data_IF_215610213145
#
_entry.id   IF_215610213145
#
_cell.length_a   1.000
_cell.length_b   1.000
_cell.length_c   1.000
_cell.angle_alpha   90.00
_cell.angle_beta   90.00
_cell.angle_gamma   90.00
#
_symmetry.space_group_name_H-M   'P 1'
#
loop_
_entity.id
_entity.type
_entity.pdbx_description
1 polymer ?
#
# COMPACT_ATOMS: atom_id res chain seq x y z
N UNK A 1 -3.58 -5.16 22.28
CA UNK A 1 -4.41 -4.32 22.39
C UNK A 1 -4.25 -3.18 21.23
N UNK A 2 -5.92 -3.09 20.52
CA UNK A 2 -6.36 -2.36 19.59
C UNK A 2 -5.98 -0.57 20.04
N UNK A 3 -5.85 0.01 19.09
CA UNK A 3 -5.62 1.60 19.74
C UNK A 3 -7.07 1.98 20.22
N UNK A 4 -7.07 3.09 21.20
CA UNK A 4 -8.55 3.44 21.71
C UNK A 4 -8.54 4.12 20.47
N UNK A 5 -9.89 4.46 19.97
CA UNK A 5 -10.28 5.29 18.84
C UNK A 5 -11.66 5.42 18.74
N UNK A 6 -11.40 6.82 18.52
CA UNK A 6 -13.17 7.31 18.52
C UNK A 6 -14.03 6.64 17.70
N UNK A 7 -14.69 5.51 18.17
CA UNK A 7 -16.15 5.26 17.31
C UNK A 7 -17.34 6.33 17.22
N UNK A 8 -16.91 7.48 16.99
CA UNK A 8 -17.69 8.54 15.96
C UNK A 8 -16.94 8.99 14.59
N UNK A 9 -15.27 8.50 14.83
CA UNK A 9 -14.44 9.00 13.57
C UNK A 9 -15.30 8.76 12.24
N UNK A 10 -15.65 9.41 11.10
CA UNK A 10 -16.14 9.11 9.86
C UNK A 10 -15.23 9.05 8.81
N UNK A 11 -14.87 8.31 8.13
CA UNK A 11 -14.16 7.81 7.09
C UNK A 11 -14.97 8.30 5.52
N UNK A 12 -13.96 8.62 4.36
CA UNK A 12 -14.57 8.53 3.45
C UNK A 12 -13.47 8.32 2.68
N UNK A 13 -14.03 7.67 1.61
CA UNK A 13 -12.87 7.37 -0.09
C UNK A 13 -13.89 7.86 -1.10
N UNK A 14 -12.77 8.87 -1.54
CA UNK A 14 -12.78 9.10 -2.86
C UNK A 14 -12.60 8.35 -3.79
N UNK A 15 -13.10 7.36 -5.22
CA UNK A 15 -13.11 6.23 -5.49
C UNK A 15 -12.64 4.57 -5.07
N UNK A 16 -13.74 4.14 -5.75
CA UNK A 16 -13.91 2.89 -5.22
C UNK A 16 -13.06 1.62 -6.04
N UNK A 17 -12.04 2.10 -5.81
CA UNK A 17 -10.71 0.84 -6.62
C UNK A 17 -10.11 -0.05 -5.56
N UNK A 18 -9.69 -0.56 -5.90
CA UNK A 18 -9.10 -2.32 -5.22
C UNK A 18 -8.20 -1.62 -4.15
N UNK A 19 -7.75 -0.59 -4.01
CA UNK A 19 -6.66 0.11 -2.77
C UNK A 19 -7.87 0.64 -1.63
N UNK A 20 -9.11 1.60 -2.38
CA UNK A 20 -10.06 2.19 -1.39
C UNK A 20 -10.38 0.45 -1.21
N UNK A 21 -10.72 -0.37 -1.30
CA UNK A 21 -11.51 -1.72 -0.87
C UNK A 21 -10.59 -2.41 -0.02
N UNK A 22 -9.12 -2.52 -0.34
CA UNK A 22 -8.30 -2.77 0.86
C UNK A 22 -8.09 -1.98 2.16
N UNK A 23 -8.07 -1.23 1.92
CA UNK A 23 -8.05 -0.20 2.80
C UNK A 23 -8.92 -0.34 3.69
N UNK A 24 -10.46 0.14 3.37
CA UNK A 24 -11.84 -0.15 3.45
C UNK A 24 -11.29 -1.18 5.11
N UNK A 25 -11.77 -2.28 3.73
CA UNK A 25 -11.67 -3.75 4.76
C UNK A 25 -10.67 -3.84 5.94
N UNK A 26 -9.10 -3.64 5.81
CA UNK A 26 -8.48 -3.61 7.05
C UNK A 26 -9.36 -2.52 8.00
N UNK A 27 -9.19 -1.09 7.78
CA UNK A 27 -9.97 -0.20 8.55
C UNK A 27 -11.87 -0.87 9.16
N UNK A 28 -12.18 -1.79 9.04
CA UNK A 28 -13.33 -2.33 9.23
C UNK A 28 -13.13 -3.74 9.99
N UNK A 29 -11.93 -4.32 9.78
CA UNK A 29 -11.52 -5.02 10.56
C UNK A 29 -10.58 -4.65 12.60
N UNK A 30 -10.80 -3.54 11.81
CA UNK A 30 -10.02 -2.84 13.68
C UNK A 30 -11.56 -2.43 14.29
N UNK A 31 -11.59 -1.24 14.89
CA UNK A 31 -12.59 -0.79 15.48
C UNK A 31 -13.73 0.05 15.00
N UNK A 32 -13.14 0.39 13.48
CA UNK A 32 -14.48 1.30 12.72
C UNK A 32 -15.29 0.90 12.14
N UNK A 33 -17.50 1.32 13.04
CA UNK A 33 -18.23 0.47 12.04
C UNK A 33 -18.28 1.02 10.92
N UNK A 34 -18.82 -0.12 9.56
CA UNK A 34 -19.47 0.30 8.39
C UNK A 34 -19.81 1.78 8.29
N UNK A 35 -20.88 1.97 9.34
CA UNK A 35 -21.91 3.24 9.31
C UNK A 35 -20.91 4.37 9.41
N UNK A 36 -20.10 4.17 9.44
CA UNK A 36 -19.05 5.17 9.56
C UNK A 36 -18.09 5.92 8.09
N UNK A 37 -18.24 4.62 7.60
CA UNK A 37 -17.23 4.74 6.57
C UNK A 37 -18.29 4.55 5.23
N UNK A 38 -17.64 5.98 4.03
CA UNK A 38 -18.38 6.14 2.86
C UNK A 38 -17.66 6.55 1.64
N UNK A 39 -17.72 5.85 0.35
CA UNK A 39 -17.28 5.82 -0.65
C UNK A 39 -18.39 6.54 -1.88
N UNK A 40 -17.32 6.99 -2.55
CA UNK A 40 -17.82 7.69 -3.83
C UNK A 40 -17.42 7.15 -5.24
N UNK A 41 -18.00 6.85 -6.22
CA UNK A 41 -17.56 6.63 -7.75
C UNK A 41 -18.06 7.18 -8.55
N UNK A 42 -17.45 7.57 -9.95
CA UNK A 42 -18.48 7.82 -11.51
C UNK A 42 -19.40 6.93 -11.62
N UNK A 43 -19.44 5.37 -11.39
CA UNK A 43 -19.83 4.69 -11.89
C UNK A 43 -20.39 3.32 -10.75
N UNK A 44 -21.55 2.64 -10.90
CA UNK A 44 -22.08 1.35 -10.02
C UNK A 44 -20.96 0.56 -9.60
N UNK A 45 -20.05 0.23 -10.64
CA UNK A 45 -19.18 -1.22 -11.39
C UNK A 45 -18.46 -1.61 -10.21
N UNK A 46 -18.07 -0.49 -9.20
CA UNK A 46 -17.47 -1.31 -8.12
C UNK A 46 -17.95 -1.37 -6.52
N UNK A 47 -19.47 -0.36 -6.67
CA UNK A 47 -19.91 0.23 -5.25
C UNK A 47 -20.65 -1.11 -4.69
N UNK A 48 -21.01 -2.17 -5.49
CA UNK A 48 -21.92 -3.19 -5.14
C UNK A 48 -20.53 -4.32 -3.29
N UNK A 49 -19.37 -3.89 -3.87
CA UNK A 49 -18.35 -4.85 -2.92
C UNK A 49 -18.79 -4.02 -1.55
N UNK A 50 -18.83 -2.51 -1.65
CA UNK A 50 -18.60 -2.02 -0.35
C UNK A 50 -19.91 -1.91 0.53
N UNK A 51 -21.25 -2.05 -0.41
CA UNK A 51 -22.46 -2.32 0.61
C UNK A 51 -22.68 -3.41 0.94
N UNK A 52 -21.84 -4.77 0.16
CA UNK A 52 -21.47 -6.15 1.34
C UNK A 52 -21.06 -6.04 2.30
N UNK A 53 -20.18 -4.90 2.40
CA UNK A 53 -19.35 -4.49 3.82
C UNK A 53 -20.15 -3.81 4.59
N UNK A 54 -21.61 -3.54 4.10
CA UNK A 54 -22.50 -2.26 5.23
C UNK A 54 -21.73 -0.99 4.94
N UNK A 55 -21.00 -0.44 3.86
CA UNK A 55 -20.70 0.88 3.67
C UNK A 55 -21.59 1.48 2.83
N UNK A 56 -21.57 3.03 3.24
CA UNK A 56 -22.18 3.67 2.75
C UNK A 56 -21.93 4.19 0.98
N UNK A 57 -22.25 4.27 -0.14
CA UNK A 57 -22.13 4.50 -1.20
C UNK A 57 -22.94 5.84 -1.60
N UNK A 58 -22.07 6.21 -2.82
CA UNK A 58 -22.52 7.46 -2.95
C UNK A 58 -21.96 7.53 -4.77
N UNK A 59 -22.34 8.49 -5.42
CA UNK A 59 -21.83 8.93 -6.75
C UNK A 59 -21.27 10.82 -6.44
N UNK A 60 -21.51 10.98 -5.54
CA UNK A 60 -21.24 12.60 -5.14
C UNK A 60 -19.70 12.41 -4.56
N UNK A 61 -18.34 12.93 -4.43
CA UNK A 61 -17.41 13.11 -3.96
C UNK A 61 -17.90 14.10 -3.06
N UNK A 62 -18.33 15.50 -3.59
CA UNK A 62 -18.64 16.62 -2.29
C UNK A 62 -19.43 15.53 -0.93
N UNK A 63 -20.53 14.73 -1.19
CA UNK A 63 -21.22 14.23 0.01
C UNK A 63 -20.10 13.34 0.95
N UNK A 64 -18.92 12.57 0.06
CA UNK A 64 -18.43 12.03 1.25
C UNK A 64 -17.29 13.11 1.90
N UNK A 65 -16.73 14.21 1.25
CA UNK A 65 -16.12 14.65 1.50
C UNK A 65 -16.87 15.56 2.86
N UNK A 66 -18.08 16.40 2.99
CA UNK A 66 -18.76 16.77 3.98
C UNK A 66 -19.26 15.70 5.02
N UNK A 67 -19.35 15.14 4.60
CA UNK A 67 -19.89 13.25 5.86
C UNK A 67 -18.16 12.63 6.62
N UNK A 68 -17.27 13.49 6.00
CA UNK A 68 -16.05 12.43 6.66
C UNK A 68 -15.10 13.76 7.58
N UNK A 69 -14.16 12.92 8.52
CA UNK A 69 -12.79 13.37 9.00
C UNK A 69 -11.65 13.72 8.23
N UNK A 70 -11.37 11.97 7.72
CA UNK A 70 -10.45 11.35 7.36
C UNK A 70 -11.10 11.09 5.58
N UNK A 71 -10.14 11.52 4.46
CA UNK A 71 -10.54 11.63 3.32
C UNK A 71 -9.57 10.99 2.86
N UNK A 72 -9.87 9.58 1.85
CA UNK A 72 -8.84 9.06 1.51
C UNK A 72 -9.14 9.55 -0.18
N UNK A 73 -8.06 9.54 -0.78
CA UNK A 73 -8.16 10.61 -2.11
C UNK A 73 -7.71 8.97 -3.23
N UNK A 74 -8.56 7.85 -3.86
CA UNK A 74 -8.09 6.97 -4.11
C UNK A 74 -8.31 6.91 -5.70
N UNK A 75 -8.30 7.92 -6.06
CA UNK A 75 -7.89 7.50 -7.46
C UNK A 75 -7.20 7.54 -8.51
N UNK A 76 -7.09 7.20 -9.80
CA UNK A 76 -6.05 7.76 -10.49
C UNK A 76 -5.02 8.74 -10.59
N UNK A 77 -3.64 8.78 -10.42
CA UNK A 77 -3.18 9.92 -10.42
C UNK A 77 -3.85 10.68 -11.46
N UNK A 78 -4.13 10.71 -12.86
CA UNK A 78 -3.90 11.90 -13.52
C UNK A 78 -5.36 12.33 -13.66
N UNK A 79 -6.19 11.68 -12.20
CA UNK A 79 -7.40 12.83 -11.87
C UNK A 79 -7.69 13.18 -11.02
N UNK A 80 -6.04 13.52 -9.93
CA UNK A 80 -5.98 13.82 -8.98
C UNK A 80 -6.42 15.27 -8.55
N UNK A 81 -5.93 16.39 -10.00
CA UNK A 81 -6.41 17.78 -10.25
C UNK A 81 -8.00 17.79 -10.37
N UNK A 82 -8.58 16.96 -10.72
CA UNK A 82 -9.48 17.11 -11.14
C UNK A 82 -11.06 17.01 -9.90
N UNK A 83 -10.36 15.66 -9.18
CA UNK A 83 -10.74 15.64 -8.32
C UNK A 83 -10.67 16.96 -7.17
N UNK A 84 -8.95 16.92 -6.30
CA UNK A 84 -8.89 17.94 -5.68
C UNK A 84 -10.05 19.17 -5.98
N UNK A 85 -9.92 19.94 -6.95
CA UNK A 85 -10.30 21.25 -7.71
C UNK A 85 -11.58 21.06 -7.37
N UNK A 86 -12.43 19.89 -7.34
CA UNK A 86 -13.92 19.41 -7.17
C UNK A 86 -14.24 20.11 -5.19
N UNK A 87 -13.60 19.15 -4.86
CA UNK A 87 -14.02 18.97 -3.48
C UNK A 87 -13.46 19.95 -2.69
N UNK A 88 -12.18 21.11 -3.14
CA UNK A 88 -11.40 21.64 -2.64
C UNK A 88 -12.36 22.99 -1.98
N UNK A 89 -13.46 23.73 -2.13
CA UNK A 89 -14.02 24.12 -1.50
C UNK A 89 -15.30 23.87 -0.35
N UNK A 90 -14.71 22.79 -0.04
CA UNK A 90 -15.58 21.67 1.17
C UNK A 90 -14.43 21.25 2.17
N UNK A 91 -12.88 21.45 1.44
CA UNK A 91 -12.51 20.95 2.42
C UNK A 91 -11.84 22.00 3.80
N UNK A 92 -12.17 21.61 4.22
CA UNK A 92 -12.11 22.43 6.23
C UNK A 92 -10.68 21.99 6.83
N UNK A 93 -10.32 23.02 8.36
CA UNK A 93 -9.34 22.48 9.26
C UNK A 93 -9.84 20.97 9.75
N UNK A 94 -11.32 20.59 9.94
CA UNK A 94 -11.27 19.10 9.91
C UNK A 94 -11.01 18.23 9.44
N UNK A 95 -10.68 18.33 8.18
CA UNK A 95 -10.44 17.02 7.11
C UNK A 95 -8.50 16.68 7.26
N UNK A 96 -8.60 15.64 7.37
CA UNK A 96 -7.29 15.22 6.94
C UNK A 96 -7.46 14.59 5.56
N UNK A 97 -6.71 14.96 4.41
CA UNK A 97 -6.75 14.37 3.11
C UNK A 97 -5.56 13.67 2.99
N UNK A 98 -5.81 12.16 2.60
CA UNK A 98 -4.89 11.05 2.46
C UNK A 98 -5.15 10.94 1.53
N UNK A 99 -4.16 11.20 0.15
CA UNK A 99 -3.93 11.08 -0.84
C UNK A 99 -3.15 9.33 -0.58
N UNK A 100 -3.69 8.52 -1.76
CA UNK A 100 -3.20 7.42 -2.36
C UNK A 100 -2.55 6.46 -3.61
N UNK A 101 -2.79 8.03 -4.39
CA UNK A 101 -2.20 8.18 -5.86
C UNK A 101 -0.52 8.33 -6.23
N UNK A 102 -0.33 6.97 -6.42
CA UNK A 102 1.36 7.19 -7.11
C UNK A 102 1.75 8.45 -8.12
N UNK A 103 2.56 9.05 -7.40
CA UNK A 103 3.48 9.59 -8.42
C UNK A 103 2.97 11.19 -8.07
N UNK A 104 2.38 11.31 -7.01
CA UNK A 104 1.68 12.57 -6.92
C UNK A 104 2.69 13.48 -5.42
N UNK A 105 2.73 14.42 -5.60
CA UNK A 105 3.52 14.88 -4.22
C UNK A 105 2.56 15.85 -3.52
N UNK A 106 3.17 15.92 -2.56
CA UNK A 106 2.68 16.31 -1.21
C UNK A 106 2.78 17.82 -1.45
N UNK A 107 3.58 18.71 -2.31
CA UNK A 107 3.54 20.36 -2.65
C UNK A 107 2.03 19.90 -3.73
N UNK A 108 2.53 19.17 -5.06
CA UNK A 108 1.18 19.31 -5.59
C UNK A 108 -0.22 19.23 -4.81
N UNK A 109 0.07 18.39 -4.16
CA UNK A 109 -1.70 18.33 -3.50
C UNK A 109 -1.71 19.22 -2.51
N UNK A 110 -0.95 19.94 -1.68
CA UNK A 110 -1.17 20.98 -1.21
C UNK A 110 -1.71 22.01 -1.54
N UNK A 111 -1.23 22.56 -3.22
CA UNK A 111 -1.09 23.43 -4.57
C UNK A 111 -2.46 23.13 -4.56
N UNK A 112 -3.26 22.38 -4.71
CA UNK A 112 -4.62 22.20 -5.40
C UNK A 112 -5.77 21.95 -4.16
N UNK A 113 -5.01 21.93 -2.59
CA UNK A 113 -5.96 22.35 -1.70
C UNK A 113 -6.45 23.49 -0.99
N UNK A 114 -7.12 23.89 -0.15
CA UNK A 114 -7.15 25.32 0.25
C UNK A 114 -5.98 25.64 1.68
N UNK A 115 -5.33 26.59 1.53
CA UNK A 115 -4.18 27.28 2.42
C UNK A 115 -4.65 26.46 3.90
N UNK A 116 -3.43 26.01 4.42
CA UNK A 116 -3.22 25.10 5.81
C UNK A 116 -4.31 23.54 5.76
N UNK A 117 -4.33 23.07 4.66
CA UNK A 117 -5.48 21.94 4.74
C UNK A 117 -4.46 21.17 5.18
N UNK A 118 -4.67 19.75 5.54
CA UNK A 118 -4.31 18.81 6.94
C UNK A 118 -4.08 17.71 5.50
N UNK A 119 -2.87 17.29 4.73
CA UNK A 119 -2.44 16.37 3.92
C UNK A 119 -1.79 15.76 4.22
N UNK A 120 -1.58 14.79 3.96
CA UNK A 120 -1.03 13.06 4.06
C UNK A 120 -0.71 12.05 2.93
N UNK A 121 0.39 12.10 2.42
CA UNK A 121 0.63 11.02 0.87
C UNK A 121 0.69 10.14 1.88
N UNK A 122 -0.19 9.20 1.45
CA UNK A 122 0.27 7.22 1.81
C UNK A 122 0.80 6.60 0.27
N UNK A 123 0.96 5.62 0.21
CA UNK A 123 1.54 4.73 -0.30
C UNK A 123 1.58 3.41 0.21
N UNK A 124 0.37 2.60 -0.19
CA UNK A 124 0.55 1.11 0.31
C UNK A 124 0.76 0.18 -0.73
N UNK A 125 0.77 -1.10 -0.59
CA UNK A 125 0.66 -1.77 -1.87
C UNK A 125 -0.11 -2.91 -1.95
N UNK A 126 -0.14 -3.97 -2.75
CA UNK A 126 -1.73 -5.00 -3.14
C UNK A 126 -1.79 -5.82 -1.95
N UNK A 127 -1.00 -6.32 -1.42
CA UNK A 127 -1.04 -6.98 -0.15
C UNK A 127 -2.04 -6.59 1.08
N UNK A 128 -2.25 -5.34 0.99
CA UNK A 128 -3.51 -4.65 1.88
C UNK A 128 -4.47 -5.35 1.67
N UNK A 129 -5.02 -6.02 0.10
CA UNK A 129 -6.35 -6.34 0.09
C UNK A 129 -6.35 -7.89 1.18
N UNK A 130 -4.92 -8.82 1.32
CA UNK A 130 -5.39 -9.43 2.34
C UNK A 130 -5.12 -9.18 4.03
N UNK A 131 -4.60 -8.10 3.90
CA UNK A 131 -4.07 -7.28 5.51
C UNK A 131 -2.84 -7.42 6.07
N UNK A 132 -1.92 -7.88 4.51
CA UNK A 132 -0.79 -8.24 5.21
C UNK A 132 0.38 -7.14 4.29
N UNK A 133 -0.23 -5.84 3.77
CA UNK A 133 0.50 -5.14 3.66
C UNK A 133 1.48 -4.31 4.32
N UNK A 134 2.60 -3.64 3.15
CA UNK A 134 3.37 -2.21 3.54
C UNK A 134 2.91 -1.19 3.13
N UNK A 135 3.32 -0.12 4.09
CA UNK A 135 2.11 1.04 3.68
C UNK A 135 3.28 2.07 4.89
N UNK A 136 3.96 3.06 3.78
CA UNK A 136 4.24 4.05 4.15
C UNK A 136 3.57 5.20 3.59
N UNK A 137 3.78 6.19 4.55
CA UNK A 137 3.00 7.97 4.64
C UNK A 137 4.16 8.64 4.68
N UNK A 138 3.81 10.05 4.79
CA UNK A 138 4.70 11.48 4.61
C UNK A 138 3.78 12.40 4.92
N UNK A 139 3.60 12.64 5.84
CA UNK A 139 3.31 14.62 6.33
C UNK A 139 3.22 15.13 5.75
N UNK A 140 2.20 16.43 5.09
CA UNK A 140 2.33 17.78 4.62
C UNK A 140 2.71 18.61 5.65
N UNK A 141 3.04 19.62 5.29
CA UNK A 141 3.40 20.87 6.30
C UNK A 141 2.68 21.60 6.94
N UNK A 142 1.43 21.21 6.98
CA UNK A 142 0.33 21.12 7.84
C UNK A 142 0.04 20.40 8.78
N UNK A 143 0.24 18.93 8.15
CA UNK A 143 -0.26 17.50 9.23
C UNK A 143 0.70 17.70 10.40
N UNK A 144 0.39 17.09 11.52
CA UNK A 144 0.82 17.35 12.90
C UNK A 144 0.72 15.80 13.42
N UNK A 145 1.93 15.55 14.24
CA UNK A 145 2.43 14.13 14.50
C UNK A 145 1.14 13.50 15.01
N UNK A 146 -0.31 14.05 15.74
CA UNK A 146 -1.15 12.98 15.75
C UNK A 146 -2.17 12.94 14.45
N UNK A 147 -1.99 13.49 13.77
CA UNK A 147 -2.66 13.25 12.25
C UNK A 147 -2.00 11.43 11.76
N UNK A 148 -0.47 11.68 11.70
CA UNK A 148 0.34 10.88 11.30
C UNK A 148 -0.10 9.50 12.50
N UNK A 149 -0.36 9.72 13.94
CA UNK A 149 -0.99 8.72 14.84
C UNK A 149 -2.07 8.36 14.61
N UNK A 150 -2.99 9.28 14.43
CA UNK A 150 -4.23 8.79 13.97
C UNK A 150 -4.64 7.65 12.78
N UNK A 151 -3.70 8.19 11.61
CA UNK A 151 -3.47 7.47 10.60
C UNK A 151 -3.32 5.61 10.82
N UNK A 152 -2.02 6.08 11.51
CA UNK A 152 -1.56 4.64 11.80
C UNK A 152 -2.38 3.82 12.46
N UNK A 153 -3.29 4.26 13.35
CA UNK A 153 -3.80 3.54 14.39
C UNK A 153 -5.19 3.31 13.20
N UNK A 154 -5.76 4.03 12.27
CA UNK A 154 -6.60 3.32 11.63
C UNK A 154 -5.77 2.67 11.04
N UNK A 155 -4.83 2.37 9.87
CA UNK A 155 -4.52 1.30 9.20
C UNK A 155 -3.72 0.45 9.49
N UNK A 156 -3.44 -0.22 11.07
CA UNK A 156 -2.52 -0.76 11.76
C UNK A 156 -3.11 -2.49 11.40
N UNK A 157 -4.49 -2.38 10.82
CA UNK A 157 -4.85 -3.93 10.44
C UNK A 157 -4.55 -4.19 9.37
N UNK A 158 -4.36 -2.72 8.28
CA UNK A 158 -4.29 -2.91 6.83
C UNK A 158 -2.54 -3.68 6.68
N UNK A 159 -1.64 -3.71 7.89
CA UNK A 159 -0.46 -4.73 7.85
C UNK A 159 0.40 -3.71 8.47
N UNK A 160 1.89 -3.49 7.85
CA UNK A 160 2.99 -2.70 8.17
C UNK A 160 2.70 -1.45 7.65
N UNK A 161 2.63 -0.49 8.80
CA UNK A 161 2.21 1.08 8.41
C UNK A 161 3.51 1.74 9.34
N UNK A 162 4.27 2.43 8.60
CA UNK A 162 5.26 3.11 8.73
C UNK A 162 5.02 4.73 8.36
N UNK A 163 6.26 5.59 9.01
CA UNK A 163 6.16 7.35 8.80
C UNK A 163 7.29 7.68 8.20
N UNK A 164 7.29 8.16 7.61
CA UNK A 164 8.97 8.58 6.97
C UNK A 164 8.88 10.07 5.72
N UNK A 165 9.91 10.38 5.52
CA UNK A 165 10.03 11.69 5.00
C UNK A 165 9.39 11.40 3.47
N UNK A 166 8.31 12.38 2.86
CA UNK A 166 8.38 11.73 0.94
C UNK A 166 9.42 11.34 0.29
N UNK A 167 10.48 11.71 0.39
CA UNK A 167 11.86 10.87 -0.45
C UNK A 167 11.55 9.48 -0.39
N UNK A 168 11.20 8.86 1.21
CA UNK A 168 11.06 7.39 0.65
C UNK A 168 9.59 6.76 0.13
N UNK A 169 9.10 7.71 -0.25
CA UNK A 169 7.82 6.75 -0.55
C UNK A 169 7.76 6.77 -2.05
N UNK A 170 8.80 7.38 -3.17
CA UNK A 170 9.44 6.41 -4.28
C UNK A 170 10.35 4.75 -4.14
N UNK A 171 11.01 5.13 -3.30
CA UNK A 171 11.86 3.65 -2.67
C UNK A 171 10.80 3.15 -1.85
N UNK A 172 9.69 2.73 -1.45
CA UNK A 172 8.75 1.98 -1.08
C UNK A 172 8.23 1.94 -2.04
N UNK A 173 7.47 2.26 -3.38
CA UNK A 173 7.39 1.91 -4.46
C UNK A 173 7.97 1.28 -5.14
N UNK A 174 9.18 1.25 -5.11
CA UNK A 174 10.22 0.43 -5.93
C UNK A 174 10.49 -0.48 -5.09
N UNK A 175 10.03 -1.11 -3.65
CA UNK A 175 10.46 -1.61 -2.84
C UNK A 175 9.35 -3.09 -2.47
N UNK A 176 8.12 -2.44 -2.22
CA UNK A 176 7.21 -3.26 -1.53
C UNK A 176 6.16 -3.14 -2.92
N UNK A 177 6.13 -2.03 -3.30
CA UNK A 177 4.64 -1.73 -4.25
C UNK A 177 5.31 -2.92 -6.03
N UNK A 178 6.47 -2.57 -6.13
CA UNK A 178 7.01 -3.19 -7.44
C UNK A 178 7.22 -5.00 -6.71
N UNK A 179 7.62 -4.95 -5.59
CA UNK A 179 8.69 -5.81 -4.87
C UNK A 179 7.17 -7.43 -4.65
N UNK A 180 5.99 -6.90 -4.86
CA UNK A 180 4.77 -8.32 -4.84
C UNK A 180 5.10 -8.77 -6.32
N UNK A 181 5.61 -8.12 -7.43
CA UNK A 181 5.69 -9.14 -8.59
C UNK A 181 7.00 -9.64 -8.79
N UNK A 182 8.15 -9.10 -8.03
CA UNK A 182 9.45 -9.48 -7.79
C UNK A 182 9.18 -11.11 -6.97
N UNK A 183 8.60 -11.25 -6.07
CA UNK A 183 7.92 -12.26 -5.41
C UNK A 183 7.26 -13.43 -5.80
N UNK A 184 6.29 -12.77 -7.10
CA UNK A 184 5.91 -13.97 -7.75
C UNK A 184 6.38 -14.47 -8.58
N UNK A 185 7.40 -14.07 -9.61
CA UNK A 185 8.31 -14.26 -10.49
C UNK A 185 9.16 -15.68 -9.76
N UNK A 186 9.98 -15.00 -8.44
CA UNK A 186 10.65 -15.77 -7.55
C UNK A 186 9.62 -17.23 -7.31
N UNK A 187 8.20 -16.73 -6.94
CA UNK A 187 7.90 -18.28 -6.44
C UNK A 187 7.29 -18.73 -7.99
N UNK A 188 7.46 -18.18 -9.19
CA UNK A 188 6.89 -19.23 -10.37
C UNK A 188 8.19 -20.29 -10.85
N UNK A 189 9.57 -19.49 -10.55
CA UNK A 189 10.69 -19.71 -10.73
C UNK A 189 10.69 -20.99 -9.78
N UNK A 190 10.51 -21.01 -9.06
CA UNK A 190 10.63 -21.94 -7.83
C UNK A 190 9.75 -23.32 -8.03
N UNK A 191 8.48 -22.91 -8.55
CA UNK A 191 7.75 -24.03 -9.20
C UNK A 191 8.34 -24.24 -10.58
N UNK A 192 8.53 -23.69 -11.15
CA UNK A 192 8.78 -24.35 -12.36
C UNK A 192 10.67 -25.11 -12.60
N UNK A 193 11.33 -24.61 -11.54
CA UNK A 193 12.45 -25.84 -10.75
C UNK A 193 12.01 -26.65 -10.25
N UNK A 194 10.62 -27.30 -9.81
CA UNK A 194 9.97 -28.22 -9.16
C UNK A 194 9.45 -29.08 -10.09
N UNK A 195 8.93 -28.59 -11.27
CA UNK A 195 8.70 -29.43 -12.46
C UNK A 195 9.93 -30.17 -13.33
N UNK A 196 10.56 -29.05 -13.31
CA UNK A 196 11.52 -29.70 -13.96
C UNK A 196 12.20 -30.87 -13.18
N UNK A 197 12.76 -30.87 -11.89
CA UNK A 197 12.37 -32.09 -11.17
C UNK A 197 12.19 -33.58 -11.20
N UNK A 198 10.44 -33.19 -12.00
CA UNK A 198 9.45 -34.25 -12.23
C UNK A 198 8.54 -34.24 -11.31
N UNK A 199 7.89 -32.80 -10.49
CA UNK A 199 6.79 -32.56 -9.98
C UNK A 199 5.99 -32.35 -10.44
N UNK A 200 4.07 -32.17 -10.20
CA UNK A 200 3.14 -31.91 -11.23
C UNK A 200 2.76 -30.36 -10.66
N UNK A 201 2.88 -29.97 -12.07
CA UNK A 201 2.66 -27.96 -11.76
C UNK A 201 2.03 -27.87 -10.87
N UNK A 202 0.44 -28.18 -11.03
CA UNK A 202 -0.41 -27.56 -9.44
C UNK A 202 -0.11 -27.66 -8.46
N UNK A 203 0.72 -28.78 -7.73
CA UNK A 203 1.72 -29.08 -6.53
C UNK A 203 2.60 -28.09 -6.17
N UNK A 204 3.55 -27.84 -7.46
CA UNK A 204 4.37 -27.33 -7.78
C UNK A 204 4.39 -25.95 -7.19
N UNK A 205 3.42 -25.29 -7.95
CA UNK A 205 2.34 -24.25 -7.59
C UNK A 205 2.07 -23.69 -6.22
N UNK A 206 1.47 -24.94 -5.55
CA UNK A 206 1.03 -24.80 -4.18
C UNK A 206 2.09 -24.51 -3.12
N UNK A 207 3.07 -25.37 -3.41
CA UNK A 207 4.25 -25.39 -2.34
C UNK A 207 4.81 -24.60 -2.14
N UNK A 208 5.06 -23.66 -3.64
CA UNK A 208 6.29 -22.43 -4.06
C UNK A 208 5.45 -21.63 -2.91
N UNK A 209 4.17 -21.17 -3.52
CA UNK A 209 3.05 -20.29 -2.54
C UNK A 209 3.68 -20.12 -1.10
N UNK A 210 3.08 -21.72 -0.46
CA UNK A 210 2.80 -21.55 0.62
C UNK A 210 4.40 -22.00 1.58
N UNK A 211 5.68 -21.87 0.53
CA UNK A 211 6.89 -21.79 0.92
C UNK A 211 7.22 -20.28 1.29
N UNK A 212 6.91 -19.52 0.03
CA UNK A 212 7.13 -18.16 0.34
C UNK A 212 6.44 -17.51 1.50
N UNK A 213 4.99 -17.56 1.40
CA UNK A 213 4.70 -17.35 2.93
C UNK A 213 4.95 -17.51 3.84
N UNK A 214 5.56 -19.00 4.42
CA UNK A 214 6.25 -19.00 5.62
C UNK A 214 7.17 -18.58 5.63
N UNK A 215 8.17 -18.42 4.73
CA UNK A 215 9.20 -18.24 4.91
C UNK A 215 9.39 -16.73 5.55
N UNK A 216 8.26 -16.16 4.54
CA UNK A 216 8.30 -14.34 4.75
C UNK A 216 7.41 -13.95 5.80
N UNK A 217 6.68 -15.18 6.86
CA UNK A 217 5.78 -15.00 8.33
C UNK A 217 7.32 -15.17 9.04
N UNK A 218 7.83 -16.21 8.78
CA UNK A 218 9.07 -16.35 10.28
C UNK A 218 10.60 -15.27 9.60
N UNK A 219 10.36 -14.49 8.73
CA UNK A 219 10.88 -13.60 8.83
C UNK A 219 10.33 -12.10 9.27
N UNK A 220 9.47 -12.16 9.23
CA UNK A 220 9.12 -10.91 10.19
C UNK A 220 8.77 -10.88 11.52
N UNK A 221 8.18 -12.20 11.75
CA UNK A 221 7.74 -12.50 13.31
C UNK A 221 9.06 -12.87 14.42
N UNK A 222 10.11 -13.51 13.37
CA UNK A 222 11.34 -13.98 14.63
C UNK A 222 12.00 -13.05 15.07
N UNK A 223 12.04 -11.62 14.46
CA UNK A 223 13.15 -10.68 14.96
C UNK A 223 14.56 -11.28 14.55
N UNK A 224 14.73 -12.15 13.92
CA UNK A 224 16.07 -12.71 13.46
C UNK A 224 16.55 -11.74 12.29
N UNK A 225 17.85 -11.33 12.07
CA UNK A 225 18.34 -11.36 10.87
C UNK A 225 18.20 -12.18 9.58
N UNK A 226 17.61 -11.78 8.59
CA UNK A 226 17.32 -12.57 7.09
C UNK A 226 18.87 -14.00 7.19
N UNK A 227 20.07 -13.29 7.08
CA UNK A 227 21.07 -14.15 7.40
C UNK A 227 21.36 -15.29 8.30
N UNK A 228 20.86 -14.84 9.20
CA UNK A 228 20.68 -15.71 10.32
C UNK A 228 19.67 -17.02 10.02
N UNK A 229 18.31 -16.11 9.86
CA UNK A 229 17.50 -17.09 9.47
C UNK A 229 17.72 -18.32 8.20
N UNK A 230 18.85 -17.74 7.15
CA UNK A 230 18.79 -18.48 5.90
C UNK A 230 20.51 -19.56 6.48
N UNK A 231 21.24 -19.44 7.67
CA UNK A 231 22.02 -20.31 8.21
C UNK A 231 21.37 -21.83 9.23
N UNK A 232 20.00 -21.30 9.67
CA UNK A 232 19.28 -21.86 10.32
C UNK A 232 18.45 -22.80 9.85
N UNK A 233 18.63 -22.98 8.52
CA UNK A 233 17.98 -23.78 7.45
C UNK A 233 19.00 -24.14 6.73
N UNK A 234 20.75 -24.58 7.17
CA UNK A 234 21.18 -24.87 6.03
C UNK A 234 22.28 -25.69 6.92
N UNK A 235 21.96 -26.78 6.54
CA UNK A 235 22.38 -27.89 7.38
C UNK A 235 24.29 -28.35 6.33
N UNK A 236 25.29 -28.50 7.14
CA UNK A 236 26.60 -28.95 6.47
C UNK A 236 26.50 -29.95 5.50
N UNK A 237 26.59 -29.58 4.18
CA UNK A 237 26.57 -30.72 3.09
C UNK A 237 25.20 -31.21 2.83
N UNK A 238 24.27 -29.96 3.07
CA UNK A 238 23.10 -30.40 2.34
C UNK A 238 22.33 -29.44 1.64
N UNK A 239 21.04 -30.49 0.76
CA UNK A 239 21.01 -29.42 -0.31
C UNK A 239 20.52 -27.92 -0.11
N UNK A 240 20.40 -27.39 0.90
CA UNK A 240 20.26 -25.93 0.99
C UNK A 240 21.23 -25.43 0.75
N UNK A 241 22.79 -25.95 1.17
CA UNK A 241 24.36 -24.85 0.88
C UNK A 241 24.13 -25.17 -0.98
N UNK A 242 23.57 -26.06 -1.29
CA UNK A 242 23.94 -26.43 -2.73
C UNK A 242 23.31 -25.69 -4.00
N UNK A 243 21.99 -25.30 -3.08
CA UNK A 243 20.59 -24.46 -3.68
C UNK A 243 21.34 -22.57 -3.78
N UNK A 244 21.93 -22.41 -2.46
CA UNK A 244 21.93 -21.24 -1.94
C UNK A 244 23.70 -20.86 -2.91
N UNK A 245 24.30 -21.86 -3.33
CA UNK A 245 25.53 -21.27 -4.02
C UNK A 245 25.27 -21.10 -5.53
N UNK A 246 24.37 -21.86 -6.27
CA UNK A 246 23.84 -21.84 -7.57
C UNK A 246 23.26 -20.20 -7.64
N UNK A 247 22.41 -19.84 -6.65
CA UNK A 247 21.64 -18.83 -6.54
C UNK A 247 22.79 -17.28 -6.19
N UNK A 248 24.11 -17.90 -5.43
CA UNK A 248 24.52 -16.69 -5.59
C UNK A 248 25.32 -16.72 -7.24
N UNK A 249 25.95 -17.67 -7.65
CA UNK A 249 26.77 -18.03 -9.16
C UNK A 249 25.34 -16.72 -10.00
N UNK A 250 24.30 -17.14 -9.49
CA UNK A 250 23.43 -16.44 -10.37
C UNK A 250 23.07 -14.96 -10.29
N UNK A 251 24.40 -14.69 -9.39
CA UNK A 251 24.49 -13.12 -8.99
C UNK A 251 23.02 -12.58 -8.58
N UNK A 252 22.14 -13.69 -7.29
CA UNK A 252 20.60 -13.38 -6.81
C UNK A 252 20.47 -11.74 -6.30
N UNK A 253 21.64 -11.79 -5.41
CA UNK A 253 21.36 -10.52 -4.19
C UNK A 253 21.81 -8.84 -5.31
N UNK A 254 22.76 -9.30 -6.36
CA UNK A 254 23.01 -8.19 -7.17
C UNK A 254 22.00 -7.75 -8.14
N UNK A 255 21.17 -8.82 -8.63
CA UNK A 255 20.04 -8.46 -9.65
C UNK A 255 18.69 -7.77 -8.67
N UNK A 256 18.09 -8.44 -7.40
CA UNK A 256 17.42 -7.69 -6.78
C UNK A 256 17.51 -6.28 -6.36
N UNK A 257 18.56 -5.83 -5.65
CA UNK A 257 19.36 -4.75 -5.62
C UNK A 257 18.74 -3.95 -6.69
N UNK A 258 19.45 -4.26 -7.75
CA UNK A 258 19.34 -3.28 -8.94
C UNK A 258 17.67 -3.26 -9.48
N UNK A 259 17.08 -4.40 -8.85
CA UNK A 259 15.52 -4.27 -9.60
C UNK A 259 14.55 -3.33 -8.65
N UNK A 260 14.90 -3.02 -7.38
CA UNK A 260 14.23 -2.18 -6.63
C UNK A 260 15.04 -0.67 -7.27
N UNK A 261 16.30 -0.32 -7.35
CA UNK A 261 17.14 0.64 -7.57
C UNK A 261 16.35 1.07 -9.08
N UNK A 262 15.87 0.16 -10.16
CA UNK A 262 15.23 0.54 -11.44
C UNK A 262 13.63 0.86 -10.95
N UNK A 263 13.31 0.08 -10.10
CA UNK A 263 11.59 0.38 -10.03
C UNK A 263 11.27 1.88 -9.35
N UNK A 264 13.00 2.19 -8.10
CA UNK A 264 12.49 3.38 -7.76
C UNK A 264 12.69 4.41 -8.37
N UNK A 265 14.05 4.63 -9.50
CA UNK A 265 14.09 5.58 -10.15
C UNK A 265 12.96 5.67 -11.04
N UNK A 266 12.18 4.59 -11.92
CA UNK A 266 11.04 4.89 -12.82
C UNK A 266 9.91 5.49 -11.55
N UNK A 267 9.90 5.38 -10.43
CA UNK A 267 8.68 5.69 -9.67
C UNK A 267 9.02 7.73 -9.56
N UNK A 268 10.67 7.80 -9.66
CA UNK A 268 11.14 9.46 -9.02
C UNK A 268 10.69 9.93 -10.65
N UNK A 269 10.76 9.21 -11.83
CA UNK A 269 10.33 9.99 -13.26
C UNK A 269 8.93 10.24 -13.17
N UNK A 270 8.14 9.51 -12.77
CA UNK A 270 6.58 9.59 -12.90
C UNK A 270 6.49 10.71 -11.95
N UNK A 271 6.69 10.50 -11.10
CA UNK A 271 6.49 11.89 -10.32
C UNK A 271 6.73 12.70 -10.53
N UNK A 272 7.66 12.80 -11.44
CA UNK A 272 8.33 14.65 -12.00
C UNK A 272 7.25 15.22 -13.31
N UNK A 273 6.89 14.27 -14.11
CA UNK A 273 5.91 13.99 -15.16
C UNK A 273 4.60 14.77 -14.37
N UNK A 274 3.81 14.06 -13.67
CA UNK A 274 2.66 14.39 -12.81
C UNK A 274 2.92 16.12 -12.55
N UNK A 275 3.92 16.56 -12.16
CA UNK A 275 4.59 17.94 -11.21
C UNK A 275 4.62 19.04 -13.15
N UNK A 276 5.24 18.50 -13.96
CA UNK A 276 5.29 18.92 -14.88
C UNK A 276 3.66 19.35 -16.42
N UNK A 277 2.94 18.10 -15.99
CA UNK A 277 1.53 18.25 -16.91
C UNK A 277 0.47 19.17 -15.78
N UNK A 278 0.98 19.42 -14.92
CA UNK A 278 -0.10 20.50 -14.34
C UNK A 278 0.56 21.82 -13.91
N UNK A 279 1.09 22.09 -14.86
CA UNK A 279 1.84 23.75 -15.32
C UNK A 279 1.07 24.00 -16.42
N UNK A 280 0.38 23.43 -17.35
CA UNK A 280 0.10 23.61 -18.61
C UNK A 280 -1.53 24.03 -18.24
#
# INVERSE_FOLDING_TARGET
MDPEMDTQLKIGFIGAGNMAFGIAKGILSGNALPVNVSVSAPSSRNLGRFQELGIAVTHSNIEVVCGSDVVFVAVKPHLIPLVLNEISQHVTDRHTIVSVAAGVTLATLEELLPENSVVIRLMPNLPCMVQEGALLFARGTHAKPDDGALLRSLLHRCGLVEEGPETWIDIHTGLSGSGVAFVYLFAEALAEGAVKMGMPSALAQSIASQTVLGAGRLLRDSGKHPAQLRSDVCTPGGTTIYGLHTLEQGGMRATTMSAVESATERARELGRKSAAGSRK
#
